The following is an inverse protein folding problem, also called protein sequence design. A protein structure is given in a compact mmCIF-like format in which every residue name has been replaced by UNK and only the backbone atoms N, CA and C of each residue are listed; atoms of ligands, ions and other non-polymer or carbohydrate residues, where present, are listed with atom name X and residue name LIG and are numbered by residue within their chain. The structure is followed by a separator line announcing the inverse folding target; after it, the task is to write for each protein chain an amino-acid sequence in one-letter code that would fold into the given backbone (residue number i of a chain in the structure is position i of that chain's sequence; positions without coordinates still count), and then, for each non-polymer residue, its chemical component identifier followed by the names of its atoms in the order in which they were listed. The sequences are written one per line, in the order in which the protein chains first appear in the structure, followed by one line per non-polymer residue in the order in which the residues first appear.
data_IF_006234360987
#
_entry.id   IF_006234360987
#
_cell.length_a   1.000
_cell.length_b   1.000
_cell.length_c   1.000
_cell.angle_alpha   90.00
_cell.angle_beta   90.00
_cell.angle_gamma   90.00
#
_symmetry.space_group_name_H-M   'P 1'
#
loop_
_entity.id
_entity.type
_entity.pdbx_description
1 polymer ?
#
# COMPACT_ATOMS: atom_id res chain seq x y z
N UNK A 1 -2.60 16.34 10.87
CA UNK A 1 -1.57 15.58 10.75
C UNK A 1 -1.25 14.22 11.11
N UNK A 2 -1.14 12.71 10.61
CA UNK A 2 -1.10 11.74 10.99
C UNK A 2 -0.34 11.01 11.26
N UNK A 3 0.29 10.88 12.96
CA UNK A 3 1.49 10.89 13.52
C UNK A 3 1.38 9.25 14.20
N UNK A 4 2.47 7.93 13.73
CA UNK A 4 2.71 7.20 14.14
C UNK A 4 4.11 7.31 14.87
N UNK A 5 3.78 5.94 15.48
CA UNK A 5 5.03 6.18 16.79
C UNK A 5 6.31 6.06 16.00
N UNK A 6 6.75 5.52 15.30
CA UNK A 6 7.62 5.76 13.87
C UNK A 6 7.62 5.37 12.65
N UNK A 7 8.17 6.43 11.83
CA UNK A 7 7.90 5.98 10.09
C UNK A 7 8.55 5.07 9.60
N UNK A 8 8.72 4.71 7.98
CA UNK A 8 9.30 3.93 7.31
C UNK A 8 10.84 3.37 8.06
N UNK A 9 11.31 1.97 8.20
CA UNK A 9 10.94 1.21 7.50
C UNK A 9 9.66 0.27 8.65
N UNK A 10 8.55 1.28 9.22
CA UNK A 10 8.15 0.45 10.79
C UNK A 10 6.86 0.41 9.96
N UNK A 11 5.90 -0.48 10.19
CA UNK A 11 4.92 -0.88 9.44
C UNK A 11 3.57 -0.12 10.06
N UNK A 12 3.76 0.89 10.93
CA UNK A 12 2.51 1.80 11.70
C UNK A 12 1.64 2.31 10.75
N UNK A 13 2.34 2.80 9.90
CA UNK A 13 1.60 3.97 8.73
C UNK A 13 0.51 3.28 8.35
N UNK A 14 1.23 1.53 7.65
CA UNK A 14 0.33 0.49 7.07
C UNK A 14 -0.91 0.41 7.95
N UNK A 15 -0.82 -0.08 9.31
CA UNK A 15 -1.62 -0.25 10.02
C UNK A 15 -2.74 0.16 10.31
N UNK A 16 -2.31 1.83 10.47
CA UNK A 16 -3.05 2.81 10.83
C UNK A 16 -4.21 2.73 9.70
N UNK A 17 -3.41 3.00 8.39
CA UNK A 17 -4.42 3.09 7.00
C UNK A 17 -5.62 1.94 6.50
N UNK A 18 -4.92 0.77 7.46
CA UNK A 18 -5.66 -0.35 7.31
C UNK A 18 -7.39 0.47 8.27
N UNK A 19 -7.14 0.55 9.00
CA UNK A 19 -8.18 0.61 10.57
C UNK A 19 -8.68 2.28 9.36
N UNK A 20 -8.31 3.49 8.99
CA UNK A 20 -9.37 4.25 8.68
C UNK A 20 -9.86 3.59 7.38
N UNK A 21 -9.47 2.61 6.88
CA UNK A 21 -10.10 1.96 5.54
C UNK A 21 -10.68 0.72 5.64
N UNK A 22 -10.97 0.09 6.98
CA UNK A 22 -11.56 -0.72 7.17
C UNK A 22 -11.11 -1.92 6.76
N UNK A 23 -9.86 -2.47 5.95
CA UNK A 23 -9.31 -2.93 5.63
C UNK A 23 -8.99 -4.04 6.32
N UNK A 24 -9.89 -5.22 7.00
CA UNK A 24 -9.05 -6.45 7.93
C UNK A 24 -8.18 -7.18 7.68
N UNK A 25 -7.60 -7.43 6.50
CA UNK A 25 -6.81 -8.64 6.15
C UNK A 25 -5.30 -8.19 5.72
N UNK A 26 -4.24 -7.79 5.83
CA UNK A 26 -2.97 -7.18 5.49
C UNK A 26 -2.63 -7.69 4.33
N UNK A 27 -2.89 -8.58 4.07
CA UNK A 27 -2.75 -9.22 2.42
C UNK A 27 -4.02 -8.84 1.42
N UNK A 28 -4.65 -8.50 1.91
CA UNK A 28 -5.57 -7.23 0.71
C UNK A 28 -4.62 -5.99 0.56
N UNK A 29 -3.86 -5.38 1.00
CA UNK A 29 -2.57 -4.12 1.21
C UNK A 29 -2.02 -4.48 0.56
N UNK A 30 -1.97 -3.62 -0.98
CA UNK A 30 -0.69 -3.38 -1.76
C UNK A 30 0.00 -2.12 -1.11
N UNK A 31 1.41 -2.35 -1.08
CA UNK A 31 2.16 -1.16 -0.76
C UNK A 31 3.08 -0.65 -2.03
N UNK A 32 3.01 0.60 -2.66
CA UNK A 32 3.94 1.03 -3.51
C UNK A 32 4.71 2.17 -3.09
N UNK A 33 5.94 2.05 -3.59
CA UNK A 33 6.89 3.20 -2.91
C UNK A 33 8.35 3.32 -3.51
N UNK A 34 9.30 4.11 -4.52
CA UNK A 34 10.64 4.49 -4.78
C UNK A 34 11.37 4.29 -4.05
N UNK A 35 11.53 3.72 -2.74
CA UNK A 35 12.79 3.57 -1.58
C UNK A 35 12.64 2.60 -1.36
N UNK A 36 14.03 1.66 -0.69
CA UNK A 36 14.42 0.58 -0.25
C UNK A 36 13.40 1.02 0.84
N UNK A 37 13.06 1.79 2.06
CA UNK A 37 12.13 1.96 2.68
C UNK A 37 11.24 1.88 2.95
N UNK A 38 10.33 2.21 1.64
CA UNK A 38 8.51 1.49 1.56
C UNK A 38 8.79 0.60 1.39
N UNK A 39 9.46 -0.50 0.68
CA UNK A 39 10.13 -1.95 0.24
C UNK A 39 9.87 -2.52 1.90
N UNK A 40 10.55 -2.57 2.84
CA UNK A 40 10.42 -2.61 3.95
C UNK A 40 9.65 -2.57 4.53
N UNK A 41 9.09 -1.21 4.59
CA UNK A 41 7.61 -1.08 5.36
C UNK A 41 6.37 -2.08 5.32
N UNK A 42 6.68 -2.34 3.65
CA UNK A 42 5.39 -2.93 3.30
C UNK A 42 5.42 -4.89 3.80
N UNK A 43 6.83 -5.11 3.27
CA UNK A 43 7.26 -6.18 4.09
C UNK A 43 7.05 -6.55 5.21
N UNK A 44 7.42 -5.69 6.59
CA UNK A 44 7.49 -5.55 8.21
C UNK A 44 5.67 -5.46 8.15
N UNK A 45 4.96 -4.86 7.39
CA UNK A 45 3.59 -4.41 7.33
C UNK A 45 2.85 -5.91 7.18
N UNK A 46 3.31 -7.16 6.30
CA UNK A 46 2.68 -8.23 5.97
C UNK A 46 2.15 -8.39 4.83
N UNK A 47 2.09 -6.84 3.67
CA UNK A 47 1.79 -6.49 2.50
C UNK A 47 1.75 -7.49 1.84
N UNK A 48 0.58 -8.29 1.11
CA UNK A 48 -0.16 -9.13 0.59
C UNK A 48 0.71 -8.97 -0.80
N UNK A 49 1.06 -7.59 -1.35
CA UNK A 49 2.15 -7.05 -2.25
C UNK A 49 2.77 -5.64 -1.96
N UNK A 50 3.56 -5.74 -2.33
CA UNK A 50 5.46 -4.97 -2.21
C UNK A 50 5.35 -4.71 -4.01
N UNK A 51 5.50 -3.37 -3.85
CA UNK A 51 5.55 -2.41 -5.49
C UNK A 51 6.80 -1.78 -5.06
N UNK A 52 8.00 -1.85 -6.39
CA UNK A 52 9.01 -0.91 -6.57
C UNK A 52 8.48 -0.18 -7.54
N UNK A 53 8.64 1.44 -7.68
CA UNK A 53 8.51 2.43 -9.19
C UNK A 53 10.09 2.97 -9.09
N UNK A 54 10.16 2.76 -9.95
CA UNK A 54 12.04 3.37 -10.82
C UNK A 54 11.78 4.58 -11.06
N UNK A 55 10.64 5.44 -11.02
CA UNK A 55 10.20 6.81 -11.12
C UNK A 55 11.01 7.93 -9.90
N UNK A 56 11.47 7.39 -9.56
CA UNK A 56 12.01 7.82 -7.85
C UNK A 56 13.18 7.58 -7.29
N UNK A 57 13.22 7.35 -6.17
CA UNK A 57 15.06 7.69 -5.18
C UNK A 57 15.65 6.31 -5.52
N UNK A 58 15.32 5.07 -5.33
CA UNK A 58 16.58 3.86 -5.58
C UNK A 58 16.21 3.32 -6.91
N UNK A 59 17.47 1.84 -7.28
CA UNK A 59 17.32 1.73 -8.05
C UNK A 59 16.74 0.28 -8.19
N UNK A 60 16.18 -0.65 -9.18
CA UNK A 60 15.65 -1.82 -9.90
C UNK A 60 16.70 -2.76 -8.56
N UNK A 61 18.20 -3.29 -8.65
CA UNK A 61 18.17 -3.70 -8.07
C UNK A 61 17.94 -4.24 -5.99
N UNK A 62 18.34 -2.53 -5.86
CA UNK A 62 18.03 -2.24 -4.66
C UNK A 62 16.58 -2.54 -3.79
N UNK A 63 15.44 -2.17 -4.92
CA UNK A 63 14.18 -2.48 -4.07
C UNK A 63 13.96 -3.99 -4.75
N UNK A 64 14.93 -4.71 -5.51
CA UNK A 64 14.71 -6.01 -6.07
C UNK A 64 15.07 -6.56 -4.12
N UNK A 65 16.36 -6.14 -4.12
CA UNK A 65 16.93 -6.80 -2.69
C UNK A 65 16.40 -6.41 -1.59
N UNK A 66 16.04 -5.63 -1.35
CA UNK A 66 14.85 -5.13 -0.39
C UNK A 66 13.53 -5.98 -0.14
N UNK A 67 13.41 -7.08 -1.66
CA UNK A 67 12.21 -7.83 -1.59
C UNK A 67 11.05 -6.84 -1.94
N UNK A 68 11.35 -6.40 -2.96
CA UNK A 68 10.18 -5.84 -4.05
C UNK A 68 9.63 -7.03 -4.57
N UNK A 69 8.18 -7.37 -4.33
CA UNK A 69 7.43 -8.28 -5.76
C UNK A 69 7.95 -8.44 -7.25
N UNK A 70 7.72 -6.81 -7.41
CA UNK A 70 7.78 -6.63 -8.53
C UNK A 70 7.86 -4.97 -8.64
N UNK A 71 8.38 -4.79 -9.81
CA UNK A 71 9.46 -3.12 -9.84
C UNK A 71 8.96 -2.56 -11.38
N UNK A 72 8.25 -1.66 -11.13
CA UNK A 72 7.63 -0.80 -12.12
C UNK A 72 8.70 0.42 -13.11
N UNK A 73 8.84 0.92 -14.16
CA UNK A 73 9.12 2.10 -14.57
C UNK A 73 8.50 3.07 -14.07
N UNK A 74 7.47 3.19 -13.90
CA UNK A 74 6.79 4.71 -13.80
C UNK A 74 5.27 4.09 -12.85
N UNK A 75 4.86 4.92 -11.97
CA UNK A 75 4.06 4.38 -11.46
C UNK A 75 2.40 4.57 -11.77
N UNK A 76 2.57 5.06 -12.66
CA UNK A 76 1.68 4.93 -14.44
C UNK A 76 1.38 4.16 -14.72
N UNK A 77 2.28 2.97 -14.73
CA UNK A 77 2.38 1.52 -15.47
C UNK A 77 1.36 0.25 -14.62
N UNK A 78 1.24 0.97 -13.19
CA UNK A 78 0.32 0.29 -12.61
C UNK A 78 -1.09 -0.21 -13.14
N UNK A 79 -1.79 -1.39 -13.05
CA UNK A 79 -3.15 -1.23 -13.62
C UNK A 79 -3.72 -1.19 -12.19
N UNK A 80 -4.55 0.31 -12.36
CA UNK A 80 -5.58 0.80 -10.99
C UNK A 80 -6.93 0.27 -11.91
N UNK A 81 -7.90 -0.32 -11.14
CA UNK A 81 -9.47 0.04 -11.96
C UNK A 81 -9.87 1.03 -11.76
N UNK A 82 -9.97 1.11 -12.94
CA UNK A 82 -10.96 2.60 -13.44
C UNK A 82 -12.28 2.65 -11.94
N UNK A 83 -12.45 3.73 -11.14
CA UNK A 83 -13.25 4.01 -10.14
C UNK A 83 -14.27 3.52 -10.54
N UNK A 84 -14.83 3.00 -10.22
CA UNK A 84 -16.55 2.62 -10.16
C UNK A 84 -17.06 3.92 -9.19
N UNK A 85 -18.61 4.29 -9.81
CA UNK A 85 -18.86 5.43 -8.84
C UNK A 85 -19.78 4.91 -7.65
N UNK A 86 -19.26 5.05 -6.60
CA UNK A 86 -19.96 4.94 -5.14
C UNK A 86 -21.56 5.09 -5.66
N UNK A 87 -21.84 3.40 -5.63
CA UNK A 87 -23.44 3.42 -5.34
C UNK A 87 -23.71 4.06 -3.78
N UNK A 88 -24.22 5.06 -4.55
CA UNK A 88 -25.20 5.71 -2.87
C UNK A 88 -26.33 5.18 -3.39
N UNK A 89 -26.72 4.39 -3.40
CA UNK A 89 -28.04 3.62 -2.08
C UNK A 89 -28.61 2.58 -1.99
N UNK A 90 -27.38 2.09 -1.42
CA UNK A 90 -28.38 0.81 -0.32
C UNK A 90 -27.97 1.52 1.12
N UNK A 91 -29.34 1.97 1.34
CA UNK A 91 -29.71 2.00 2.75
C UNK A 91 -29.37 0.91 3.08
N UNK A 92 -29.07 0.28 4.57
CA UNK A 92 -29.05 -0.82 5.32
C UNK A 92 -30.43 -0.62 5.40
N UNK A 93 -30.82 -2.08 5.89
CA UNK A 93 -31.76 -2.58 5.75
C UNK A 93 -31.97 -1.69 7.29
N UNK A 94 -33.31 -1.41 7.61
CA UNK A 94 -33.87 -1.10 9.31
C UNK A 94 -33.89 -2.80 9.75
N UNK A 95 -33.07 -2.94 10.79
CA UNK A 95 -33.61 -3.79 12.04
C UNK A 95 -34.21 -3.83 13.48
N UNK A 96 -35.32 -2.09 12.94
CA UNK A 96 -36.43 -2.40 14.09
C UNK A 96 -37.13 -3.03 14.19
#
# INVERSE_FOLDING_TARGET
MWHVPEGRPYPYMVHHLMEQTKVMNVKRVCKVGDSVRDIEEGRNAGCGLVVGVLSGADSFAELMAAGAHVVCERVTDLPVPKRQPLLNNQRLPDFS
#
